data_IF_538657782203
#
_entry.id   IF_538657782203
#
_cell.length_a   1.000
_cell.length_b   1.000
_cell.length_c   1.000
_cell.angle_alpha   90.00
_cell.angle_beta   90.00
_cell.angle_gamma   90.00
#
_symmetry.space_group_name_H-M   'P 1'
#
loop_
_entity.id
_entity.type
_entity.pdbx_description
1 polymer ?
#
# COMPACT_ATOMS: atom_id res chain seq x y z
N UNK A 1 -45.84 -28.40 12.25
CA UNK A 1 -45.41 -28.24 10.90
C UNK A 1 -44.22 -27.19 10.99
N UNK A 2 -42.86 -27.76 11.56
CA UNK A 2 -41.98 -26.95 11.66
C UNK A 2 -40.86 -26.32 10.49
N UNK A 3 -41.15 -25.21 10.10
CA UNK A 3 -40.68 -24.01 9.42
C UNK A 3 -39.10 -23.33 9.51
N UNK A 4 -38.48 -24.53 8.99
CA UNK A 4 -36.98 -24.32 9.00
C UNK A 4 -36.88 -22.84 8.30
N UNK A 5 -36.38 -21.81 9.41
CA UNK A 5 -35.87 -20.68 8.78
C UNK A 5 -34.60 -20.39 8.36
N UNK A 6 -33.85 -20.58 7.63
CA UNK A 6 -32.20 -20.56 7.51
C UNK A 6 -32.07 -19.30 8.04
N UNK A 7 -31.35 -19.19 8.74
CA UNK A 7 -30.61 -18.01 8.80
C UNK A 7 -28.83 -18.07 7.78
N UNK A 8 -28.71 -17.41 6.89
CA UNK A 8 -27.51 -17.57 6.39
C UNK A 8 -26.14 -16.30 7.51
N UNK A 9 -25.42 -17.25 7.69
CA UNK A 9 -24.61 -16.83 9.13
C UNK A 9 -23.35 -16.00 7.20
N UNK A 10 -23.25 -14.89 7.12
CA UNK A 10 -22.41 -13.72 6.72
C UNK A 10 -21.31 -14.02 7.81
N UNK A 11 -20.50 -14.81 7.63
CA UNK A 11 -18.96 -14.46 7.71
C UNK A 11 -18.26 -13.35 7.58
N UNK A 12 -17.75 -12.03 8.19
CA UNK A 12 -17.01 -11.13 7.79
C UNK A 12 -16.23 -11.44 7.05
N UNK A 13 -15.40 -11.41 5.92
CA UNK A 13 -13.79 -11.50 5.49
C UNK A 13 -12.72 -10.95 6.17
N UNK A 14 -12.45 -11.61 7.20
CA UNK A 14 -11.20 -10.79 7.62
C UNK A 14 -10.34 -10.10 6.64
N UNK A 15 -9.85 -8.80 6.48
CA UNK A 15 -8.94 -8.85 5.33
C UNK A 15 -7.86 -8.67 6.20
N UNK A 16 -7.09 -9.49 6.50
CA UNK A 16 -5.73 -9.63 7.13
C UNK A 16 -4.37 -9.39 6.06
N UNK A 17 -3.85 -7.64 6.93
CA UNK A 17 -2.91 -7.51 6.30
C UNK A 17 -2.07 -8.78 5.87
N UNK A 18 -0.99 -8.02 4.63
CA UNK A 18 0.31 -9.26 3.99
C UNK A 18 1.59 -8.60 5.06
N UNK A 19 2.38 -9.87 4.70
CA UNK A 19 3.98 -9.30 5.12
C UNK A 19 4.37 -8.76 4.78
N UNK A 20 5.43 -7.70 5.28
CA UNK A 20 5.87 -6.85 4.28
C UNK A 20 7.38 -6.75 4.81
N UNK A 21 8.50 -7.00 3.77
CA UNK A 21 9.63 -6.82 4.07
C UNK A 21 10.32 -4.91 4.40
N UNK A 22 11.19 -5.03 5.12
CA UNK A 22 12.00 -3.71 5.53
C UNK A 22 12.65 -3.17 4.48
N UNK A 23 12.81 -1.85 4.28
CA UNK A 23 13.56 -1.49 3.14
C UNK A 23 14.80 -1.09 3.77
N UNK A 24 16.21 -1.21 2.96
CA UNK A 24 17.51 -0.86 3.59
C UNK A 24 18.00 0.34 4.21
N UNK A 25 16.99 1.56 3.93
CA UNK A 25 17.13 3.06 4.94
C UNK A 25 16.95 2.46 6.51
N UNK A 26 16.57 1.44 7.13
CA UNK A 26 16.04 1.68 8.36
C UNK A 26 14.84 2.15 8.63
N UNK A 27 13.87 2.27 7.85
CA UNK A 27 12.77 3.25 8.20
C UNK A 27 12.17 2.31 8.72
N UNK A 28 11.11 3.32 9.93
CA UNK A 28 9.72 1.71 10.11
C UNK A 28 8.75 1.23 8.83
N UNK A 29 8.73 -0.07 9.59
CA UNK A 29 7.60 -0.55 8.41
C UNK A 29 6.23 -0.26 8.84
N UNK A 30 5.14 0.25 8.33
CA UNK A 30 3.74 -0.07 8.33
C UNK A 30 3.15 -0.82 9.59
N UNK A 31 2.36 -0.64 10.37
CA UNK A 31 1.48 -1.75 11.36
C UNK A 31 0.84 -2.76 10.65
N UNK A 32 -0.15 -2.17 9.59
CA UNK A 32 -0.28 -3.21 8.36
C UNK A 32 -0.51 -2.59 7.27
N UNK A 33 -0.67 -3.73 6.16
CA UNK A 33 -1.02 -3.28 4.93
C UNK A 33 -2.09 -4.35 4.47
N UNK A 34 -3.00 -3.90 4.11
CA UNK A 34 -3.65 -4.19 3.44
C UNK A 34 -4.26 -4.14 1.92
N UNK A 35 -3.81 -5.08 0.79
CA UNK A 35 -4.36 -5.39 -0.55
C UNK A 35 -5.17 -5.93 -1.26
N UNK A 36 -6.60 -5.14 -1.65
CA UNK A 36 -7.68 -6.18 -2.24
C UNK A 36 -7.57 -6.99 -2.93
N UNK A 37 -7.99 -7.98 -2.55
CA UNK A 37 -7.48 -9.80 -3.43
C UNK A 37 -6.02 -10.45 -3.19
N UNK A 38 -5.82 -9.44 -2.53
CA UNK A 38 -4.01 -10.11 -1.97
C UNK A 38 -4.11 -10.45 -0.42
N UNK A 39 -3.67 -12.01 -0.27
CA UNK A 39 -3.65 -12.19 1.13
C UNK A 39 -1.90 -12.58 1.60
N UNK A 40 -1.38 -12.85 0.35
CA UNK A 40 -0.12 -13.54 0.24
C UNK A 40 0.89 -12.74 -0.55
N UNK A 41 2.01 -12.26 -0.44
CA UNK A 41 2.78 -12.01 -1.88
C UNK A 41 3.28 -13.58 -2.75
N UNK A 42 3.48 -13.09 -3.60
CA UNK A 42 3.31 -11.90 -4.60
C UNK A 42 2.23 -11.73 -4.98
N UNK A 43 1.73 -10.62 -5.21
CA UNK A 43 0.61 -10.11 -5.34
C UNK A 43 0.14 -10.41 -6.80
N UNK A 44 -0.87 -11.34 -7.11
CA UNK A 44 -1.07 -10.96 -9.02
C UNK A 44 -1.94 -9.73 -9.58
N UNK A 45 -1.40 -9.25 -10.01
CA UNK A 45 -1.75 -7.41 -10.53
C UNK A 45 -1.92 -8.03 -12.04
N UNK A 46 -3.46 -7.82 -12.91
CA UNK A 46 -3.22 -8.05 -14.00
C UNK A 46 -2.58 -6.98 -14.94
N UNK A 47 -2.67 -6.73 -16.13
CA UNK A 47 -1.90 -5.04 -16.74
C UNK A 47 -3.21 -4.45 -16.83
N UNK A 48 -3.35 -2.82 -16.47
CA UNK A 48 -4.27 -2.41 -16.35
C UNK A 48 -5.55 -2.41 -15.33
N UNK A 49 -5.56 -3.61 -14.75
CA UNK A 49 -5.62 -3.70 -13.52
C UNK A 49 -5.41 -2.36 -12.42
N UNK A 50 -6.29 -2.46 -11.39
CA UNK A 50 -5.94 -1.38 -10.19
C UNK A 50 -5.06 -2.22 -8.90
N UNK A 51 -4.22 -1.12 -8.37
CA UNK A 51 -3.35 -1.59 -6.57
C UNK A 51 -4.36 -1.08 -5.66
N UNK A 52 -4.83 -1.09 -5.24
CA UNK A 52 -5.87 -0.95 -4.07
C UNK A 52 -5.31 -1.32 -2.56
N UNK A 53 -4.97 -0.08 -2.01
CA UNK A 53 -4.36 -0.74 -0.18
C UNK A 53 -4.36 -0.15 0.81
N UNK A 54 -4.63 -0.24 1.79
CA UNK A 54 -4.78 0.33 3.06
C UNK A 54 -3.09 0.27 4.14
N UNK A 55 -2.86 1.21 4.16
CA UNK A 55 -1.73 1.06 5.00
C UNK A 55 -1.61 1.67 6.53
N UNK A 56 -1.38 0.89 7.25
CA UNK A 56 -1.62 1.52 8.77
C UNK A 56 -0.02 1.79 9.55
N UNK A 57 0.15 3.36 9.64
CA UNK A 57 1.17 3.16 10.80
C UNK A 57 0.72 4.44 11.60
N UNK A 58 1.72 4.69 12.70
CA UNK A 58 1.65 5.35 13.47
C UNK A 58 2.74 6.39 13.20
N UNK A 59 2.77 7.36 13.00
CA UNK A 59 4.01 8.71 12.83
C UNK A 59 4.59 8.90 14.05
N UNK A 60 5.77 8.89 13.44
CA UNK A 60 7.32 8.64 14.74
C UNK A 60 7.78 10.47 15.13
N UNK A 61 7.13 11.06 14.50
CA UNK A 61 7.67 12.58 14.45
C UNK A 61 6.17 13.33 13.86
N UNK A 62 6.12 14.92 14.12
CA UNK A 62 4.98 15.88 13.73
C UNK A 62 5.64 15.97 12.14
N UNK A 63 4.48 16.48 11.23
CA UNK A 63 4.65 17.01 10.25
C UNK A 63 3.65 17.56 9.49
N UNK A 64 4.30 18.93 9.05
CA UNK A 64 3.07 19.59 7.94
C UNK A 64 2.54 18.72 6.78
N UNK A 65 3.34 17.96 5.75
CA UNK A 65 3.05 17.48 4.89
C UNK A 65 3.68 16.39 4.52
N UNK A 66 2.86 14.96 4.36
CA UNK A 66 3.42 13.94 3.75
C UNK A 66 3.29 13.09 2.65
N UNK A 67 4.42 13.20 2.03
CA UNK A 67 5.14 12.79 0.12
C UNK A 67 4.97 11.22 -0.01
N UNK A 68 4.46 10.98 -0.57
CA UNK A 68 4.55 9.62 -0.88
C UNK A 68 5.16 8.90 -2.33
N UNK A 69 6.08 8.22 -2.35
CA UNK A 69 6.85 7.61 -3.43
C UNK A 69 6.38 6.52 -3.72
N UNK A 70 6.73 5.63 -4.80
CA UNK A 70 6.43 4.50 -5.01
C UNK A 70 7.51 4.12 -6.12
N UNK A 71 8.74 3.42 -5.97
CA UNK A 71 9.62 2.71 -6.43
C UNK A 71 9.56 1.47 -7.15
N UNK A 72 9.77 0.90 -8.43
CA UNK A 72 9.65 -0.64 -9.20
C UNK A 72 10.93 -0.47 -9.44
N UNK A 73 11.16 -1.96 -9.24
CA UNK A 73 11.90 -3.01 -9.66
C UNK A 73 11.67 -4.41 -9.97
N UNK A 74 12.74 -4.49 -11.07
CA UNK A 74 12.47 -5.41 -11.74
C UNK A 74 13.89 -6.53 -11.70
N UNK A 75 14.14 -7.42 -10.28
CA UNK A 75 15.42 -7.29 -10.47
C UNK A 75 15.74 -6.45 -9.40
N UNK A 76 17.44 -6.01 -10.17
CA UNK A 76 18.23 -5.20 -9.53
C UNK A 76 17.85 -3.73 -10.33
N UNK A 77 17.06 -3.69 -11.25
CA UNK A 77 17.01 -2.52 -12.21
C UNK A 77 15.48 -2.52 -11.36
N UNK A 78 15.75 -0.72 -11.84
CA UNK A 78 14.79 0.13 -11.64
C UNK A 78 14.15 0.63 -12.20
N UNK A 79 12.61 -0.15 -12.44
CA UNK A 79 11.81 0.42 -13.73
C UNK A 79 11.54 2.27 -13.65
N UNK A 80 11.37 3.35 -14.80
CA UNK A 80 11.01 4.36 -14.93
C UNK A 80 9.38 4.46 -14.33
N UNK A 81 9.25 5.06 -13.02
CA UNK A 81 7.69 4.91 -12.43
C UNK A 81 7.64 6.31 -11.54
N UNK A 82 6.37 7.10 -11.65
CA UNK A 82 6.84 8.22 -10.85
C UNK A 82 4.38 8.17 -10.50
N UNK A 83 4.29 8.12 -9.33
CA UNK A 83 3.14 8.16 -8.53
C UNK A 83 2.64 9.81 -9.31
N UNK A 84 1.27 9.85 -10.14
CA UNK A 84 0.85 10.38 -10.14
C UNK A 84 1.08 12.16 -9.43
N UNK A 85 1.40 13.43 -10.15
CA UNK A 85 1.20 14.48 -8.92
C UNK A 85 0.45 14.82 -7.72
N UNK A 86 -0.80 14.65 -7.98
CA UNK A 86 -1.80 14.63 -7.48
C UNK A 86 -2.06 13.34 -6.36
N UNK A 87 -1.54 12.11 -6.30
CA UNK A 87 -1.36 10.92 -5.78
C UNK A 87 0.24 11.12 -4.83
N UNK A 88 1.13 12.31 -5.12
CA UNK A 88 2.00 12.22 -4.46
C UNK A 88 2.02 12.68 -2.89
N UNK A 89 1.04 13.59 -3.04
CA UNK A 89 0.32 14.42 -1.82
C UNK A 89 -0.54 13.59 -1.01
N UNK A 90 -0.11 12.63 0.18
CA UNK A 90 -0.52 11.42 0.70
C UNK A 90 -1.42 11.44 1.46
N UNK A 91 -1.77 13.18 2.01
CA UNK A 91 -2.42 13.89 2.91
C UNK A 91 -3.76 13.79 2.24
N UNK A 92 -3.78 13.79 1.00
CA UNK A 92 -5.18 13.66 0.12
C UNK A 92 -5.51 12.42 0.38
N UNK A 93 -4.94 11.19 0.35
CA UNK A 93 -5.41 9.67 0.81
C UNK A 93 -5.30 9.33 2.21
N UNK A 94 -5.38 9.80 3.23
CA UNK A 94 -5.80 9.59 4.85
C UNK A 94 -6.92 9.20 4.65
N UNK A 95 -7.53 7.68 5.10
CA UNK A 95 -9.25 7.54 5.00
C UNK A 95 -9.07 7.89 7.07
N UNK A 96 -8.22 7.80 7.72
CA UNK A 96 -8.15 8.63 8.95
C UNK A 96 -6.82 9.14 9.49
N UNK A 97 -6.76 10.39 9.74
CA UNK A 97 -5.75 11.42 10.21
C UNK A 97 -6.13 12.28 8.91
N UNK A 98 -5.53 13.62 9.19
CA UNK A 98 -4.72 14.59 7.92
C UNK A 98 -3.42 15.32 8.68
N UNK A 99 -3.25 16.14 7.56
CA UNK A 99 -2.39 17.28 7.92
C UNK A 99 -2.67 18.20 8.47
N UNK A 100 -1.89 19.06 9.42
CA UNK A 100 -0.55 18.75 9.84
C UNK A 100 -0.96 17.13 10.78
N UNK A 101 0.28 16.49 10.78
CA UNK A 101 0.08 15.38 11.60
C UNK A 101 0.97 15.35 13.06
N UNK A 102 0.37 14.84 14.03
CA UNK A 102 1.11 14.86 14.95
C UNK A 102 1.90 13.66 15.30
N UNK A 103 3.11 13.65 16.08
CA UNK A 103 3.77 12.68 16.59
C UNK A 103 2.66 11.87 17.50
N UNK A 104 2.96 10.40 16.96
CA UNK A 104 2.43 9.03 17.73
C UNK A 104 0.68 9.30 17.19
N UNK A 105 0.67 10.11 16.15
CA UNK A 105 -0.84 9.95 15.39
C UNK A 105 -0.74 8.62 14.82
N UNK A 106 -1.90 7.84 14.57
CA UNK A 106 -2.47 6.97 13.91
C UNK A 106 -3.22 7.57 12.48
N UNK A 107 -2.32 6.91 11.30
CA UNK A 107 -2.93 6.92 9.81
C UNK A 107 -3.07 6.25 9.47
N UNK A 108 -4.46 6.00 8.66
CA UNK A 108 -4.77 5.28 7.60
C UNK A 108 -4.40 5.71 6.61
N UNK A 109 -3.19 5.27 5.02
CA UNK A 109 -2.97 5.70 3.98
C UNK A 109 -3.99 4.84 3.02
N UNK A 110 -4.81 5.67 1.98
CA UNK A 110 -5.20 4.70 1.04
C UNK A 110 -3.99 5.03 -0.26
N UNK A 111 -3.65 4.00 -1.22
CA UNK A 111 -3.11 3.88 -2.58
C UNK A 111 -4.20 3.39 -3.10
N UNK A 112 -4.57 3.86 -4.27
CA UNK A 112 -5.07 3.75 -5.53
C UNK A 112 -4.36 3.98 -6.94
N UNK A 113 -4.02 3.24 -7.32
CA UNK A 113 -2.52 3.02 -8.57
C UNK A 113 -3.16 2.24 -9.86
N UNK A 114 -3.34 2.92 -10.99
CA UNK A 114 -3.62 1.59 -11.89
C UNK A 114 -1.96 1.19 -12.39
N UNK A 115 -2.20 -0.42 -12.28
CA UNK A 115 -0.91 -1.08 -13.11
C UNK A 115 -0.67 -1.30 -14.71
N UNK A 116 0.01 -0.32 -14.77
CA UNK A 116 0.00 0.18 -16.33
C UNK A 116 1.81 -0.16 -16.02
N UNK A 117 2.25 -1.38 -16.54
CA UNK A 117 3.12 -2.41 -17.41
C UNK A 117 3.32 -2.58 -18.87
N UNK A 118 4.58 -2.66 -19.85
CA UNK A 118 4.48 -2.89 -20.74
C UNK A 118 4.56 -4.45 -21.11
N UNK A 119 4.95 -5.27 -20.33
CA UNK A 119 5.02 -6.65 -20.28
C UNK A 119 4.31 -7.26 -19.10
N UNK A 120 3.94 -8.61 -19.35
CA UNK A 120 3.07 -9.61 -18.28
C UNK A 120 4.20 -10.69 -17.95
N UNK A 121 4.03 -11.83 -17.64
CA UNK A 121 4.81 -13.03 -16.88
C UNK A 121 6.37 -12.55 -15.87
N UNK A 122 6.18 -11.43 -15.72
CA UNK A 122 7.37 -10.77 -14.65
C UNK A 122 7.04 -10.46 -13.61
N UNK A 123 7.91 -10.70 -12.46
CA UNK A 123 8.13 -10.34 -10.88
C UNK A 123 8.45 -9.27 -10.67
N UNK A 124 7.52 -8.31 -9.96
CA UNK A 124 8.52 -7.17 -9.54
C UNK A 124 8.51 -6.71 -7.93
N UNK A 125 9.55 -6.07 -7.56
CA UNK A 125 9.72 -5.65 -5.81
C UNK A 125 8.82 -4.08 -6.15
N UNK A 126 7.82 -3.65 -5.47
CA UNK A 126 7.37 -2.43 -5.08
C UNK A 126 8.37 -1.88 -3.78
N UNK A 127 8.73 -0.44 -4.16
CA UNK A 127 8.99 -0.02 -2.67
C UNK A 127 8.13 1.18 -2.13
N UNK A 128 7.32 1.53 -1.63
CA UNK A 128 6.70 2.38 -1.06
C UNK A 128 7.13 3.01 0.09
N UNK A 129 7.08 4.05 0.17
CA UNK A 129 7.45 5.39 1.10
C UNK A 129 6.84 6.72 1.19
N UNK A 130 6.81 6.66 2.77
CA UNK A 130 5.75 8.09 2.55
C UNK A 130 6.90 9.08 3.69
N UNK A 131 7.46 10.46 3.40
CA UNK A 131 7.87 10.85 3.78
C UNK A 131 7.64 12.20 5.06
N UNK A 132 8.16 12.75 5.40
CA UNK A 132 7.94 13.78 5.83
C UNK A 132 8.22 15.09 5.27
N UNK A 133 7.74 16.72 5.60
CA UNK A 133 8.85 18.00 4.91
C UNK A 133 9.72 18.08 4.78
N UNK A 134 10.77 17.03 5.58
CA UNK A 134 12.23 17.00 5.52
C UNK A 134 12.54 16.18 4.69
N UNK A 135 11.82 15.19 4.04
CA UNK A 135 12.33 14.12 3.26
C UNK A 135 12.94 13.09 3.70
N UNK A 136 12.62 13.19 5.47
CA UNK A 136 12.51 11.54 6.08
C UNK A 136 12.40 10.49 6.16
N UNK A 137 11.85 9.38 5.98
CA UNK A 137 11.10 8.39 5.83
C UNK A 137 10.21 8.52 7.67
N UNK A 138 8.64 8.54 7.06
CA UNK A 138 8.01 8.13 8.01
C UNK A 138 7.91 6.91 8.04
N UNK A 139 7.79 5.82 7.08
CA UNK A 139 8.01 4.34 7.01
C UNK A 139 8.08 3.87 5.45
N UNK A 140 8.71 2.92 5.56
CA UNK A 140 8.97 2.13 4.72
C UNK A 140 8.99 0.59 3.93
N UNK A 141 8.17 -0.22 3.26
CA UNK A 141 8.14 -1.03 2.82
C UNK A 141 8.44 -1.60 1.65
N UNK A 142 8.50 -3.00 1.16
CA UNK A 142 9.17 -3.75 0.25
C UNK A 142 8.09 -4.66 0.16
N UNK A 143 6.97 -4.77 -1.21
CA UNK A 143 6.24 -6.01 -1.72
C UNK A 143 6.83 -6.08 -3.50
N UNK A 144 6.30 -7.61 -3.14
CA UNK A 144 6.48 -8.04 -4.05
C UNK A 144 4.77 -8.45 -5.26
N UNK A 145 4.97 -8.12 -6.03
CA UNK A 145 3.63 -8.38 -7.62
C UNK A 145 4.46 -9.61 -8.51
N UNK A 146 3.24 -9.91 -8.94
CA UNK A 146 3.12 -10.75 -9.92
C UNK A 146 2.41 -10.20 -11.15
N UNK A 147 3.25 -9.48 -12.22
CA UNK A 147 1.97 -8.98 -13.34
C UNK A 147 1.94 -10.24 -14.55
N UNK A 148 0.39 -9.94 -14.59
CA UNK A 148 0.36 -11.15 -15.51
C UNK A 148 -0.89 -10.42 -16.80
N UNK A 149 -1.20 -11.30 -17.69
CA UNK A 149 -1.50 -10.82 -19.08
C UNK A 149 -3.45 -10.57 -18.54
N UNK A 150 -3.78 -9.69 -19.36
CA UNK A 150 -5.53 -9.85 -19.00
C UNK A 150 -6.02 -11.07 -20.17
#
# INVERSE_FOLDING_TARGET
>A
MVKSMLVALFLPALAYGIAVRPCPNGAPIPQDVRVIGCTAEPCVIPIGGMVDMDCDFVSPRATNTVTASLEIFLGDFRVPYELPVAQQNACNFFEAGSCPVAQGEFINYHLNTPAAAPFAGITVDLRLELTDDNGVPLFCFLSSAQIVAV
#
